data_IF_644364204850
#
_entry.id   IF_644364204850
#
_cell.length_a   1.000
_cell.length_b   1.000
_cell.length_c   1.000
_cell.angle_alpha   90.00
_cell.angle_beta   90.00
_cell.angle_gamma   90.00
#
_symmetry.space_group_name_H-M   'P 1'
#
loop_
_entity.id
_entity.type
_entity.pdbx_description
1 polymer ?
#
# COMPACT_ATOMS: atom_id res chain seq x y z
N UNK A 1 35.05 -25.58 -1.20
CA UNK A 1 34.94 -24.65 -0.90
C UNK A 1 34.19 -23.94 -2.43
N UNK A 2 34.32 -24.47 -3.16
CA UNK A 2 33.60 -23.93 -4.83
C UNK A 2 32.29 -24.38 -4.54
N UNK A 3 31.81 -25.72 -4.83
CA UNK A 3 30.64 -26.66 -4.56
C UNK A 3 29.86 -26.09 -3.28
N UNK A 4 30.15 -25.78 -2.59
CA UNK A 4 29.40 -25.13 -0.67
C UNK A 4 29.14 -23.64 -1.75
N UNK A 5 29.68 -22.87 -2.31
CA UNK A 5 29.23 -21.58 -2.47
C UNK A 5 28.49 -21.58 -3.63
N UNK A 6 28.23 -22.64 -4.64
CA UNK A 6 27.62 -22.89 -5.40
C UNK A 6 26.02 -23.73 -4.88
N UNK A 7 26.31 -24.57 -3.71
CA UNK A 7 25.00 -25.08 -3.23
C UNK A 7 24.11 -23.89 -2.61
N UNK A 8 25.07 -22.80 -1.97
CA UNK A 8 24.85 -21.80 -1.03
C UNK A 8 23.54 -20.60 -2.00
N UNK A 9 24.04 -20.65 -3.00
CA UNK A 9 23.52 -20.05 -4.19
C UNK A 9 22.39 -20.58 -4.76
N UNK A 10 22.26 -21.73 -4.95
CA UNK A 10 21.39 -22.66 -5.68
C UNK A 10 20.10 -22.35 -4.51
N UNK A 11 20.05 -22.21 -3.03
CA UNK A 11 19.10 -22.49 -1.99
C UNK A 11 18.99 -21.37 -2.04
N UNK A 12 19.47 -20.29 -2.22
CA UNK A 12 18.80 -19.19 -1.91
C UNK A 12 18.29 -18.65 -3.17
N UNK A 13 18.40 -18.93 -4.71
CA UNK A 13 17.51 -18.99 -5.89
C UNK A 13 16.07 -19.77 -5.51
N UNK A 14 15.80 -21.07 -4.79
CA UNK A 14 15.25 -22.05 -4.50
C UNK A 14 13.85 -21.20 -3.59
N UNK A 15 14.83 -20.65 -2.45
CA UNK A 15 13.99 -20.06 -1.48
C UNK A 15 13.05 -18.99 -1.82
N UNK A 16 13.72 -17.98 -2.60
CA UNK A 16 13.27 -16.83 -3.24
C UNK A 16 12.13 -16.99 -4.36
N UNK A 17 12.23 -18.23 -4.87
CA UNK A 17 11.32 -18.64 -6.23
C UNK A 17 10.23 -18.87 -5.51
N UNK A 18 10.00 -19.83 -4.50
CA UNK A 18 9.12 -20.26 -3.44
C UNK A 18 8.37 -18.96 -3.26
N UNK A 19 9.24 -17.89 -2.56
CA UNK A 19 8.59 -16.85 -1.93
C UNK A 19 7.61 -16.19 -2.82
N UNK A 20 8.22 -15.64 -3.52
CA UNK A 20 7.51 -15.21 -5.21
C UNK A 20 6.51 -16.09 -5.69
N UNK A 21 6.28 -17.18 -5.37
CA UNK A 21 5.37 -17.61 -5.76
C UNK A 21 3.65 -17.82 -4.82
N UNK A 22 4.94 -17.81 -3.67
CA UNK A 22 3.38 -17.48 -2.48
C UNK A 22 2.85 -15.91 -2.42
N UNK A 23 3.94 -14.81 -2.92
CA UNK A 23 3.43 -13.67 -3.11
C UNK A 23 2.39 -13.43 -4.22
N UNK A 24 2.49 -14.06 -5.49
CA UNK A 24 1.84 -14.11 -6.47
C UNK A 24 0.12 -14.86 -5.97
N UNK A 25 0.31 -16.06 -5.11
CA UNK A 25 -0.78 -16.29 -4.49
C UNK A 25 -1.88 -15.46 -3.43
N UNK A 26 -1.11 -14.76 -3.04
CA UNK A 26 -1.71 -13.99 -1.65
C UNK A 26 -2.39 -12.63 -2.86
N UNK A 27 -1.44 -12.51 -3.94
CA UNK A 27 -1.68 -11.26 -4.76
C UNK A 27 -2.96 -11.72 -5.45
N UNK A 28 -2.68 -12.57 -6.12
CA UNK A 28 -4.23 -13.48 -6.84
C UNK A 28 -5.38 -13.34 -6.02
N UNK A 29 -5.10 -13.67 -4.69
CA UNK A 29 -5.97 -13.50 -3.51
C UNK A 29 -7.20 -12.58 -3.39
N UNK A 30 -5.86 -11.56 -2.98
CA UNK A 30 -5.81 -10.31 -2.95
C UNK A 30 -7.08 -9.45 -4.14
N UNK A 31 -6.91 -9.74 -5.72
CA UNK A 31 -7.09 -9.34 -6.42
C UNK A 31 -8.88 -9.68 -6.34
N UNK A 32 -8.80 -11.26 -6.03
CA UNK A 32 -10.57 -11.82 -5.85
C UNK A 32 -11.25 -10.80 -5.12
N UNK A 33 -10.40 -10.62 -3.72
CA UNK A 33 -11.60 -9.81 -3.12
C UNK A 33 -11.78 -8.22 -3.46
N UNK A 34 -10.78 -7.85 -4.13
CA UNK A 34 -11.15 -6.55 -5.10
C UNK A 34 -11.73 -6.23 -5.96
N UNK A 35 -12.10 -7.72 -6.24
CA UNK A 35 -13.32 -8.00 -7.68
C UNK A 35 -14.65 -8.21 -6.98
N UNK A 36 -14.76 -9.43 -6.08
CA UNK A 36 -15.73 -9.48 -5.34
C UNK A 36 -16.41 -7.66 -4.65
N UNK A 37 -15.48 -7.32 -4.24
CA UNK A 37 -15.93 -6.10 -3.09
C UNK A 37 -16.48 -5.01 -4.20
N UNK A 38 -15.74 -4.49 -5.36
CA UNK A 38 -16.18 -4.20 -6.81
C UNK A 38 -17.60 -4.25 -7.29
N UNK A 39 -17.85 -5.60 -7.53
CA UNK A 39 -19.12 -6.18 -7.91
C UNK A 39 -19.76 -5.58 -6.47
N UNK A 40 -19.60 -6.48 -5.87
CA UNK A 40 -20.55 -5.93 -4.32
C UNK A 40 -21.00 -4.49 -4.45
N UNK A 41 -20.42 -3.69 -4.31
CA UNK A 41 -20.49 -2.14 -4.50
C UNK A 41 -21.01 -1.73 -5.56
N UNK A 42 -21.23 -2.00 -6.53
CA UNK A 42 -21.54 -2.03 -7.61
C UNK A 42 -22.78 -0.41 -7.71
N UNK A 43 -23.71 -1.50 -7.10
CA UNK A 43 -25.01 -1.08 -7.89
C UNK A 43 -25.32 -0.03 -6.66
N UNK A 44 -24.40 0.25 -5.32
CA UNK A 44 -24.50 1.53 -4.64
C UNK A 44 -23.61 2.64 -5.56
N UNK A 45 -22.69 2.57 -5.74
CA UNK A 45 -21.86 3.25 -6.72
C UNK A 45 -22.63 4.11 -7.63
N UNK A 46 -23.67 3.27 -8.59
CA UNK A 46 -24.38 3.54 -9.60
C UNK A 46 -25.37 4.58 -9.20
N UNK A 47 -25.88 4.18 -8.17
CA UNK A 47 -27.40 4.77 -7.49
C UNK A 47 -26.76 6.30 -6.86
N UNK A 48 -25.87 5.95 -5.84
CA UNK A 48 -25.14 6.72 -5.00
C UNK A 48 -24.04 7.80 -5.34
N UNK A 49 -23.07 7.68 -6.54
CA UNK A 49 -22.18 8.61 -6.57
C UNK A 49 -22.49 8.78 -8.59
N UNK A 50 -23.09 8.50 -8.80
CA UNK A 50 -23.13 8.82 -10.60
C UNK A 50 -23.56 10.09 -10.90
N UNK A 51 -24.88 9.78 -9.69
CA UNK A 51 -25.76 11.08 -9.91
C UNK A 51 -25.60 12.49 -8.84
N UNK A 52 -24.43 12.09 -8.23
CA UNK A 52 -24.06 12.96 -7.29
C UNK A 52 -23.07 14.42 -7.81
N UNK A 53 -22.97 15.42 -7.54
CA UNK A 53 -22.77 16.27 -8.37
C UNK A 53 -20.79 16.58 -8.44
N UNK A 54 -20.32 16.70 -9.04
CA UNK A 54 -19.14 16.98 -9.16
C UNK A 54 -18.16 17.57 -8.10
N UNK A 55 -17.79 16.99 -7.53
CA UNK A 55 -16.90 17.22 -6.20
C UNK A 55 -15.21 16.66 -6.41
N UNK A 56 -14.47 17.06 -5.20
CA UNK A 56 -13.08 16.46 -5.08
C UNK A 56 -13.79 15.06 -4.32
N UNK A 57 -14.58 14.69 -3.22
CA UNK A 57 -14.85 13.44 -2.90
C UNK A 57 -14.90 12.34 -4.19
N UNK A 58 -15.93 12.97 -5.34
CA UNK A 58 -16.51 11.97 -6.56
C UNK A 58 -15.05 11.67 -6.76
N UNK A 59 -14.67 12.96 -7.66
CA UNK A 59 -12.48 12.70 -8.03
C UNK A 59 -12.10 11.51 -7.24
N UNK A 60 -11.59 11.41 -5.87
CA UNK A 60 -11.09 10.38 -5.74
C UNK A 60 -11.49 9.65 -5.28
N UNK A 61 -12.98 9.41 -5.65
CA UNK A 61 -13.41 8.16 -5.06
C UNK A 61 -13.10 7.36 -6.57
N UNK A 62 -13.54 7.99 -7.68
CA UNK A 62 -13.48 6.97 -8.88
C UNK A 62 -11.99 7.24 -9.46
N UNK A 63 -11.01 7.68 -8.52
CA UNK A 63 -9.83 8.13 -9.38
C UNK A 63 -9.43 6.30 -8.69
N UNK A 64 -9.33 6.32 -7.30
CA UNK A 64 -8.44 5.33 -6.22
C UNK A 64 -9.16 3.99 -6.70
N UNK A 65 -10.61 3.78 -6.83
CA UNK A 65 -11.59 2.67 -6.75
C UNK A 65 -11.64 1.98 -8.51
N UNK A 66 -10.66 2.74 -9.63
CA UNK A 66 -10.31 1.82 -10.84
C UNK A 66 -8.94 2.31 -11.04
N UNK A 67 -8.35 2.48 -10.10
CA UNK A 67 -6.37 2.96 -10.37
C UNK A 67 -6.02 1.57 -9.53
N UNK A 68 -7.14 0.97 -8.14
CA UNK A 68 -7.08 -0.14 -7.65
C UNK A 68 -6.91 -1.51 -8.66
N UNK A 69 -8.21 -1.41 -9.28
CA UNK A 69 -8.19 -2.45 -10.51
C UNK A 69 -7.52 -2.59 -11.16
N UNK A 70 -7.12 -1.59 -12.32
CA UNK A 70 -5.82 -1.40 -12.93
C UNK A 70 -4.72 -1.94 -12.63
N UNK A 71 -3.97 -1.61 -11.10
CA UNK A 71 -2.63 -1.84 -10.14
C UNK A 71 -2.93 -3.35 -9.91
N UNK A 72 -4.06 -4.08 -10.07
CA UNK A 72 -4.09 -5.35 -9.25
C UNK A 72 -3.82 -6.42 -10.78
N UNK A 73 -4.38 -5.75 -11.96
CA UNK A 73 -4.47 -6.62 -13.49
C UNK A 73 -2.79 -6.33 -13.47
N UNK A 74 -2.13 -5.28 -13.85
CA UNK A 74 -1.05 -4.77 -13.90
C UNK A 74 -0.47 -6.11 -12.56
N UNK A 75 -0.06 -5.83 -11.51
CA UNK A 75 0.88 -6.93 -10.72
C UNK A 75 0.23 -8.35 -11.02
N UNK A 76 -0.78 -8.78 -11.33
CA UNK A 76 -1.09 -10.32 -11.79
C UNK A 76 -0.47 -10.61 -13.00
N UNK A 77 -0.64 -9.25 -14.35
CA UNK A 77 0.10 -9.87 -15.30
C UNK A 77 1.98 -9.48 -15.13
N UNK A 78 2.26 -8.77 -14.20
CA UNK A 78 3.74 -9.17 -13.61
C UNK A 78 4.19 -10.52 -13.59
N UNK A 79 3.25 -10.72 -12.39
CA UNK A 79 3.83 -12.30 -11.94
C UNK A 79 3.16 -13.48 -12.70
N UNK A 80 2.88 -13.09 -13.42
CA UNK A 80 2.78 -14.88 -14.39
C UNK A 80 4.26 -14.81 -15.20
N UNK A 81 4.57 -15.89 -15.34
CA UNK A 81 5.69 -16.15 -15.70
C UNK A 81 5.43 -16.55 -17.15
N UNK A 82 6.04 -15.44 -17.89
CA UNK A 82 5.98 -15.45 -19.49
C UNK A 82 7.27 -15.16 -20.35
N UNK A 83 8.56 -15.97 -19.41
CA UNK A 83 10.58 -15.38 -19.73
C UNK A 83 10.28 -13.76 -20.36
N UNK A 84 10.16 -13.05 -19.62
CA UNK A 84 10.78 -11.92 -19.81
C UNK A 84 12.46 -11.06 -19.49
N UNK A 85 12.52 -10.37 -20.14
CA UNK A 85 14.33 -9.93 -19.80
C UNK A 85 13.92 -9.08 -18.78
N UNK A 86 15.11 -8.84 -18.26
CA UNK A 86 15.42 -8.31 -16.81
C UNK A 86 15.65 -6.95 -17.11
N UNK A 87 15.16 -6.33 -17.94
CA UNK A 87 14.68 -4.99 -18.04
C UNK A 87 13.19 -4.59 -18.09
N UNK A 88 12.59 -5.55 -18.92
CA UNK A 88 11.14 -6.04 -18.71
C UNK A 88 10.42 -6.03 -17.59
N UNK A 89 11.43 -6.80 -16.56
CA UNK A 89 11.22 -7.15 -15.28
C UNK A 89 11.10 -6.24 -14.43
N UNK A 90 12.14 -5.13 -14.81
CA UNK A 90 12.66 -3.90 -14.10
C UNK A 90 11.55 -2.89 -14.10
N UNK A 91 11.21 -2.64 -15.59
CA UNK A 91 10.02 -1.93 -15.69
C UNK A 91 8.75 -1.85 -15.17
N UNK A 92 8.22 -3.39 -15.31
CA UNK A 92 7.42 -3.79 -14.31
C UNK A 92 7.37 -3.67 -13.50
N UNK A 93 8.20 -3.67 -12.11
CA UNK A 93 8.35 -3.57 -10.90
C UNK A 93 8.14 -2.16 -10.65
N UNK A 94 9.18 -1.15 -11.00
CA UNK A 94 9.23 0.03 -11.09
C UNK A 94 7.70 0.73 -11.35
N UNK A 95 6.97 0.68 -12.29
CA UNK A 95 5.53 0.81 -12.38
C UNK A 95 4.65 0.19 -11.67
N UNK A 96 4.44 -0.68 -11.25
CA UNK A 96 3.74 -1.30 -9.94
C UNK A 96 4.12 -0.76 -8.54
N UNK A 97 5.09 -0.27 -8.37
CA UNK A 97 6.04 0.17 -7.02
C UNK A 97 5.05 2.03 -7.08
N UNK A 98 5.12 2.26 -7.96
CA UNK A 98 4.87 4.09 -8.12
C UNK A 98 3.29 4.08 -8.18
N UNK A 99 2.67 2.76 -8.70
CA UNK A 99 1.36 2.81 -8.52
C UNK A 99 0.64 2.45 -7.01
N UNK A 100 1.41 1.44 -6.42
CA UNK A 100 1.44 1.17 -5.46
C UNK A 100 1.38 2.58 -4.09
N UNK A 101 2.35 3.08 -4.32
CA UNK A 101 2.48 4.45 -3.77
C UNK A 101 1.54 5.38 -4.09
N UNK A 102 1.29 5.76 -5.57
CA UNK A 102 0.11 6.40 -5.71
C UNK A 102 -1.54 6.34 -5.01
N UNK A 103 -1.74 4.93 -4.56
CA UNK A 103 -2.55 4.36 -3.94
C UNK A 103 -2.61 5.03 -2.36
N UNK A 104 -1.87 4.15 -2.23
CA UNK A 104 -1.80 4.43 -0.55
C UNK A 104 -1.70 6.28 -0.46
N UNK A 105 -1.08 6.71 -0.79
CA UNK A 105 -0.73 8.50 -0.72
C UNK A 105 -2.46 8.59 -1.02
N UNK A 106 -3.26 8.34 -1.81
CA UNK A 106 -4.54 8.97 -2.37
C UNK A 106 -5.20 8.53 -0.98
N UNK A 107 -5.05 7.46 -0.66
CA UNK A 107 -6.13 6.59 0.37
C UNK A 107 -5.44 7.12 1.88
N UNK A 108 -4.32 7.37 1.80
CA UNK A 108 -4.17 8.76 3.15
C UNK A 108 -4.90 9.75 2.87
N UNK A 109 -4.55 10.25 1.89
CA UNK A 109 -5.42 11.71 1.66
C UNK A 109 -6.95 11.81 1.86
N UNK A 110 -7.50 10.63 1.72
CA UNK A 110 -9.02 10.92 1.92
C UNK A 110 -9.30 10.25 3.57
N UNK A 111 -8.15 9.55 4.74
CA UNK A 111 -8.21 9.89 5.81
C UNK A 111 -7.73 11.75 6.13
N UNK A 112 -6.75 12.33 5.57
CA UNK A 112 -7.08 13.95 6.08
C UNK A 112 -7.90 13.85 5.65
N UNK A 113 -8.50 13.86 4.31
CA UNK A 113 -9.70 14.97 4.33
C UNK A 113 -10.81 14.58 5.22
N UNK A 114 -10.92 13.30 5.85
CA UNK A 114 -11.84 12.67 6.99
C UNK A 114 -11.74 13.09 8.32
N UNK A 115 -10.60 13.53 8.83
CA UNK A 115 -10.40 13.81 9.87
C UNK A 115 -10.14 15.73 9.29
N UNK A 116 -10.12 16.04 9.01
CA UNK A 116 -10.58 17.64 8.56
C UNK A 116 -11.81 18.22 8.52
N UNK A 117 -12.90 16.75 7.93
CA UNK A 117 -14.16 17.62 7.78
C UNK A 117 -14.37 17.29 9.38
N UNK A 118 -14.42 16.24 10.27
CA UNK A 118 -14.75 15.77 11.48
C UNK A 118 -14.01 17.18 12.49
N UNK A 119 -13.41 17.55 12.46
CA UNK A 119 -13.01 18.83 12.80
C UNK A 119 -13.43 19.90 12.90
N UNK A 120 -15.06 20.27 12.63
CA UNK A 120 -15.30 21.11 11.88
C UNK A 120 -15.17 21.83 10.58
N UNK A 121 -14.14 21.41 10.14
CA UNK A 121 -13.33 22.47 9.07
C UNK A 121 -12.14 23.46 9.35
N UNK A 122 -12.03 22.93 10.51
CA UNK A 122 -10.64 23.81 11.21
C UNK A 122 -9.54 24.11 10.40
N UNK A 123 -9.41 25.26 9.84
CA UNK A 123 -8.28 25.36 8.58
C UNK A 123 -6.67 25.42 9.19
N UNK A 124 -6.60 25.85 10.52
CA UNK A 124 -5.38 25.35 11.27
C UNK A 124 -4.83 23.93 11.10
N UNK A 125 -5.67 22.95 11.53
CA UNK A 125 -5.95 21.54 11.40
C UNK A 125 -5.37 20.86 10.21
N UNK A 126 -6.09 21.41 8.82
CA UNK A 126 -5.54 21.73 7.19
C UNK A 126 -4.19 21.89 6.87
N UNK A 127 -4.02 22.71 7.44
CA UNK A 127 -2.61 23.47 7.10
C UNK A 127 -1.63 22.34 7.86
N UNK A 128 -1.75 21.90 9.16
CA UNK A 128 -0.93 20.84 9.47
C UNK A 128 -1.22 19.45 9.22
N UNK A 129 -2.42 18.88 8.44
CA UNK A 129 -2.46 17.44 7.40
C UNK A 129 -1.64 18.06 6.36
N UNK A 130 -1.48 19.03 5.61
CA UNK A 130 -0.93 19.02 4.42
C UNK A 130 0.23 19.36 4.51
N UNK A 131 0.72 19.89 5.26
CA UNK A 131 2.46 20.18 6.15
C UNK A 131 2.95 18.66 6.29
N UNK A 132 2.17 17.41 7.02
CA UNK A 132 2.37 16.47 7.27
C UNK A 132 2.60 15.45 6.24
N UNK A 133 1.36 15.96 5.33
CA UNK A 133 1.27 14.49 4.23
C UNK A 133 2.53 15.07 3.45
N UNK A 134 2.96 16.54 3.21
CA UNK A 134 3.95 16.49 2.25
C UNK A 134 5.33 16.00 2.89
N UNK A 135 5.49 16.22 4.35
CA UNK A 135 6.51 15.66 4.74
C UNK A 135 6.95 14.34 4.76
N UNK A 136 5.57 13.50 5.13
CA UNK A 136 5.73 12.11 5.15
C UNK A 136 6.22 11.50 3.60
N UNK A 137 5.24 11.89 2.42
CA UNK A 137 5.36 11.54 1.29
C UNK A 137 6.66 11.71 0.32
N UNK A 138 7.34 12.88 0.75
CA UNK A 138 8.37 13.19 0.55
C UNK A 138 9.60 12.51 1.07
N UNK A 139 9.58 12.29 2.55
CA UNK A 139 10.60 11.51 2.80
C UNK A 139 10.01 9.46 2.64
N UNK A 140 9.13 9.19 1.99
CA UNK A 140 9.01 7.76 2.02
C UNK A 140 9.34 7.90 0.48
N UNK A 141 9.07 8.82 -0.31
CA UNK A 141 9.50 9.09 -1.97
C UNK A 141 11.02 8.80 -1.72
N UNK A 142 12.04 9.41 -1.06
CA UNK A 142 12.99 9.80 -1.62
C UNK A 142 13.87 7.72 -1.01
N UNK A 143 13.73 7.36 0.25
CA UNK A 143 13.60 6.09 0.64
C UNK A 143 13.08 5.31 -0.45
N UNK A 144 12.22 5.05 -1.01
CA UNK A 144 11.65 4.25 -2.01
C UNK A 144 12.82 4.52 -3.21
N UNK A 145 13.30 5.61 -3.45
CA UNK A 145 13.74 5.73 -4.57
C UNK A 145 15.05 4.85 -4.25
N UNK A 146 15.61 5.22 -3.49
CA UNK A 146 16.70 4.87 -2.98
C UNK A 146 17.15 3.06 -2.79
N UNK A 147 15.51 2.62 -2.57
CA UNK A 147 15.45 0.94 -2.19
C UNK A 147 15.38 0.81 -3.66
N UNK A 148 14.84 1.63 -4.36
CA UNK A 148 14.63 1.33 -6.25
C UNK A 148 16.26 0.88 -7.08
N UNK A 149 16.90 1.80 -6.39
CA UNK A 149 18.46 2.21 -7.26
C UNK A 149 19.11 0.89 -6.69
N UNK A 150 18.78 0.14 -5.38
CA UNK A 150 19.35 -0.67 -4.82
C UNK A 150 19.53 -2.08 -4.78
N UNK A 151 18.02 -1.86 -5.81
CA UNK A 151 17.11 -3.61 -6.38
C UNK A 151 17.91 -3.65 -7.73
N UNK A 152 18.31 -4.82 -7.84
CA UNK A 152 19.01 -5.63 -9.05
C UNK A 152 18.75 -6.47 -9.54
N UNK A 153 18.49 -6.96 -11.29
CA UNK A 153 17.81 -7.67 -11.81
C UNK A 153 18.81 -8.36 -12.70
N UNK A 154 18.50 -9.41 -12.84
CA UNK A 154 19.85 -10.22 -13.83
C UNK A 154 19.27 -11.86 -13.92
N UNK A 155 19.59 -12.41 -14.84
CA UNK A 155 19.34 -13.59 -16.29
C UNK A 155 18.75 -14.73 -14.72
N UNK A 156 18.35 -15.22 -14.16
CA UNK A 156 18.06 -16.38 -13.52
C UNK A 156 18.07 -17.63 -13.93
N UNK A 157 18.45 -18.85 -13.49
CA UNK A 157 18.90 -20.45 -14.11
C UNK A 157 17.13 -21.13 -14.38
N UNK A 158 15.89 -19.91 -13.65
CA UNK A 158 15.00 -20.58 -13.90
C UNK A 158 14.35 -19.13 -14.70
N UNK A 159 14.26 -19.42 -15.63
CA UNK A 159 13.59 -18.42 -17.05
C UNK A 159 12.29 -17.93 -16.44
N UNK A 160 11.13 -18.23 -15.90
CA UNK A 160 10.16 -18.14 -15.68
C UNK A 160 9.60 -16.62 -15.01
N UNK A 161 9.90 -16.55 -13.83
CA UNK A 161 9.66 -15.66 -12.95
C UNK A 161 10.57 -14.10 -13.04
N UNK A 162 9.88 -12.96 -12.43
CA UNK A 162 10.36 -11.86 -12.17
C UNK A 162 10.91 -11.33 -10.65
N UNK A 163 11.80 -11.60 -10.53
CA UNK A 163 12.47 -11.74 -9.28
C UNK A 163 13.29 -10.91 -9.08
N UNK A 164 13.97 -10.07 -8.24
CA UNK A 164 15.02 -9.17 -7.29
C UNK A 164 16.08 -10.01 -6.77
N UNK A 165 17.07 -10.00 -7.25
CA UNK A 165 18.70 -10.71 -7.03
C UNK A 165 19.22 -10.25 -5.54
N UNK A 166 18.81 -8.96 -5.18
CA UNK A 166 19.42 -7.84 -4.64
C UNK A 166 18.54 -6.85 -4.09
N UNK A 167 18.40 -6.61 -3.14
CA UNK A 167 17.52 -5.53 -2.38
C UNK A 167 17.49 -5.20 -0.92
N UNK A 168 17.65 -3.45 -0.74
CA UNK A 168 17.61 -3.23 0.36
C UNK A 168 16.22 -2.90 1.20
N UNK A 169 16.17 -4.22 1.85
CA UNK A 169 14.78 -4.12 2.60
C UNK A 169 14.52 -2.69 3.84
N UNK A 170 16.19 -2.57 4.49
CA UNK A 170 16.08 -1.59 5.61
C UNK A 170 15.39 -0.03 4.68
N UNK A 171 15.71 0.54 3.54
CA UNK A 171 15.12 1.34 3.02
C UNK A 171 13.41 1.25 3.32
N UNK A 172 13.00 0.10 2.51
CA UNK A 172 11.31 -0.33 2.46
C UNK A 172 11.13 0.28 3.72
N UNK A 173 11.81 -0.55 4.82
CA UNK A 173 10.86 -0.83 5.93
C UNK A 173 11.07 0.24 6.68
N UNK A 174 11.87 1.42 6.00
CA UNK A 174 11.97 2.92 6.50
C UNK A 174 10.83 3.84 6.32
N UNK A 175 10.50 3.44 4.72
CA UNK A 175 9.11 4.15 4.05
C UNK A 175 8.03 3.48 4.86
N UNK A 176 7.93 2.38 5.24
CA UNK A 176 6.23 1.73 5.38
C UNK A 176 6.47 2.47 6.94
N UNK A 177 7.22 2.36 7.67
CA UNK A 177 7.72 2.90 9.28
C UNK A 177 7.19 4.62 9.28
N UNK A 178 7.38 5.45 8.07
CA UNK A 178 7.20 6.82 7.98
C UNK A 178 5.61 6.97 7.85
N UNK A 179 5.06 5.96 7.05
CA UNK A 179 3.74 5.99 6.32
C UNK A 179 2.56 5.47 7.87
N UNK A 180 3.09 4.40 8.54
CA UNK A 180 2.32 4.06 9.74
C UNK A 180 2.41 4.99 10.93
N UNK A 181 3.57 5.75 11.24
CA UNK A 181 4.09 6.96 12.05
C UNK A 181 2.81 7.81 11.73
N UNK A 182 2.73 8.23 10.23
CA UNK A 182 1.38 9.14 10.04
C UNK A 182 0.09 9.13 10.17
N UNK A 183 -0.65 7.49 9.77
CA UNK A 183 -1.81 7.03 10.55
C UNK A 183 -1.84 6.66 11.31
N UNK A 184 -1.09 6.75 12.39
CA UNK A 184 -1.37 6.61 13.72
C UNK A 184 -1.44 7.84 14.19
N UNK A 185 -0.76 8.62 13.79
CA UNK A 185 -0.66 10.54 14.42
C UNK A 185 -2.20 10.82 14.05
N UNK A 186 -2.63 10.60 12.56
CA UNK A 186 -3.91 11.42 12.17
C UNK A 186 -5.20 10.21 13.15
N UNK A 187 -5.01 8.99 13.50
CA UNK A 187 -5.92 8.28 14.01
C UNK A 187 -5.77 9.10 15.62
N UNK A 188 -4.50 9.01 16.07
CA UNK A 188 -4.86 10.02 17.81
C UNK A 188 -5.25 11.05 17.84
N UNK A 189 -5.40 11.96 16.80
CA UNK A 189 -6.16 13.56 16.42
C UNK A 189 -7.34 13.00 16.36
N UNK A 190 -7.68 11.55 15.44
CA UNK A 190 -8.92 11.72 14.61
C UNK A 190 -9.71 10.98 16.79
N UNK A 191 -9.50 10.43 17.41
CA UNK A 191 -9.59 9.99 18.32
C UNK A 191 -9.55 10.80 19.18
N UNK A 192 -8.83 12.09 19.61
CA UNK A 192 -9.19 13.55 20.29
C UNK A 192 -10.37 13.79 20.05
N UNK A 193 -9.93 14.40 18.44
CA UNK A 193 -11.71 14.72 18.50
C UNK A 193 -12.63 14.04 18.55
N UNK A 194 -13.05 12.65 18.70
CA UNK A 194 -14.30 12.06 18.83
C UNK A 194 -14.64 11.92 20.18
N UNK A 195 -13.08 11.84 21.17
CA UNK A 195 -13.96 12.34 22.76
C UNK A 195 -13.87 13.74 23.12
N UNK A 196 -13.31 14.28 22.30
CA UNK A 196 -14.01 15.76 23.21
C UNK A 196 -15.69 16.22 22.29
N UNK A 197 -16.13 15.76 21.57
CA UNK A 197 -17.55 15.55 20.71
C UNK A 197 -18.17 15.16 21.62
N UNK A 198 -17.82 13.59 21.75
CA UNK A 198 -18.52 12.85 23.40
C UNK A 198 -18.97 13.88 24.53
N UNK A 199 -18.33 14.99 24.70
CA UNK A 199 -18.31 15.67 25.65
C UNK A 199 -19.67 16.79 25.43
N UNK A 200 -19.83 16.84 23.69
CA UNK A 200 -20.67 18.30 23.71
C UNK A 200 -21.94 17.11 22.72
N UNK A 201 -22.81 16.81 23.28
CA UNK A 201 -24.06 16.07 22.59
C UNK A 201 -24.21 16.49 21.20
N UNK A 202 -23.70 15.59 20.18
CA UNK A 202 -23.78 15.44 19.08
C UNK A 202 -24.56 13.91 18.13
N UNK A 203 -25.22 14.27 17.12
CA UNK A 203 -25.95 12.92 17.00
C UNK A 203 -25.35 11.87 16.83
N UNK A 204 -26.67 10.65 16.82
CA UNK A 204 -25.93 8.87 17.26
C UNK A 204 -25.23 8.60 15.67
N UNK A 205 -25.69 9.56 14.45
CA UNK A 205 -25.06 9.09 13.01
C UNK A 205 -23.61 9.38 13.17
N UNK A 206 -23.29 10.82 13.64
CA UNK A 206 -21.95 10.78 13.98
C UNK A 206 -20.95 10.23 14.14
N UNK A 207 -21.65 9.91 15.41
CA UNK A 207 -21.18 8.94 16.46
C UNK A 207 -20.70 7.38 15.25
N UNK A 208 -21.66 6.72 14.94
CA UNK A 208 -21.39 5.98 14.11
C UNK A 208 -20.10 6.13 12.99
N UNK A 209 -20.39 7.48 12.29
CA UNK A 209 -19.38 7.26 11.23
C UNK A 209 -17.92 7.71 11.94
N UNK A 210 -17.69 7.87 13.20
CA UNK A 210 -16.19 7.93 14.27
C UNK A 210 -16.15 6.51 14.16
N UNK A 211 -16.49 5.84 15.07
CA UNK A 211 -16.50 4.54 14.97
C UNK A 211 -16.18 3.79 13.79
N UNK A 212 -16.77 3.71 12.65
CA UNK A 212 -16.09 2.91 11.46
C UNK A 212 -15.11 3.51 10.70
N UNK A 213 -15.13 4.90 10.89
CA UNK A 213 -13.55 5.58 10.82
C UNK A 213 -12.64 5.18 11.50
N UNK A 214 -12.87 5.20 12.83
CA UNK A 214 -11.37 4.72 13.25
C UNK A 214 -10.93 3.26 13.54
N UNK A 215 -12.05 2.17 13.06
CA UNK A 215 -11.65 0.90 12.78
C UNK A 215 -11.14 0.69 11.70
N UNK A 216 -11.33 1.62 10.27
CA UNK A 216 -10.66 1.90 8.99
C UNK A 216 -9.05 2.34 9.92
N UNK A 217 -8.43 3.09 10.52
CA UNK A 217 -7.68 3.78 10.93
C UNK A 217 -6.80 2.30 11.78
N UNK A 218 -7.52 1.62 12.35
CA UNK A 218 -7.21 0.43 12.96
C UNK A 218 -6.06 -0.52 12.09
N UNK A 219 -7.30 -1.16 11.38
CA UNK A 219 -7.23 -2.06 10.06
C UNK A 219 -5.83 -1.64 9.02
N UNK A 220 -5.67 -0.37 8.87
CA UNK A 220 -4.88 -0.01 8.11
C UNK A 220 -2.73 0.24 9.01
N UNK A 221 -3.14 0.16 9.78
CA UNK A 221 -2.09 0.90 10.99
C UNK A 221 -1.45 -0.78 11.22
N UNK A 222 -2.64 -1.74 11.25
CA UNK A 222 -2.45 -3.68 11.20
C UNK A 222 -1.63 -4.12 10.23
N UNK A 223 -2.43 -3.62 9.29
CA UNK A 223 -1.49 -4.07 7.57
C UNK A 223 0.02 -3.49 7.50
N UNK A 224 0.04 -1.54 7.85
CA UNK A 224 1.54 -1.39 7.84
C UNK A 224 2.24 -1.92 9.07
N UNK A 225 1.81 -2.08 10.04
CA UNK A 225 2.82 -3.13 11.23
C UNK A 225 2.97 -4.23 10.49
N UNK A 226 2.04 -5.47 9.93
CA UNK A 226 2.44 -6.42 9.64
C UNK A 226 3.41 -6.64 8.51
N UNK A 227 3.38 -5.64 7.34
CA UNK A 227 4.62 -4.90 6.35
C UNK A 227 5.86 -4.96 7.23
N UNK A 228 5.99 -4.29 7.60
CA UNK A 228 7.34 -3.97 8.73
C UNK A 228 7.58 -4.85 9.38
N UNK A 229 6.50 -5.86 9.82
CA UNK A 229 7.17 -7.56 10.44
C UNK A 229 7.81 -8.37 9.64
N UNK A 230 6.72 -8.45 8.84
CA UNK A 230 7.36 -9.09 7.82
C UNK A 230 8.59 -8.87 7.02
N UNK A 231 9.02 -7.37 6.78
CA UNK A 231 9.99 -7.33 6.16
C UNK A 231 11.19 -7.27 7.04
N UNK A 232 10.91 -7.18 8.15
CA UNK A 232 11.81 -7.72 9.19
C UNK A 232 12.43 -9.29 9.73
N UNK A 233 11.36 -9.72 9.76
CA UNK A 233 11.49 -11.37 10.11
C UNK A 233 11.94 -12.34 8.99
N UNK A 234 11.05 -11.93 7.52
CA UNK A 234 11.97 -12.30 6.38
C UNK A 234 13.61 -12.93 6.31
N UNK A 235 13.63 -14.07 6.28
CA UNK A 235 14.77 -14.39 5.56
C UNK A 235 15.70 -13.68 4.42
N UNK A 236 17.14 -13.81 4.47
CA UNK A 236 17.31 -12.51 3.26
C UNK A 236 16.97 -13.22 1.78
N UNK A 237 16.23 -14.45 2.19
CA UNK A 237 15.72 -14.82 0.67
C UNK A 237 13.95 -14.21 0.48
N UNK A 238 13.83 -12.86 -0.25
CA UNK A 238 12.49 -12.72 -0.91
C UNK A 238 11.64 -12.34 -0.43
N UNK A 239 11.30 -12.76 0.67
CA UNK A 239 9.87 -12.38 1.11
C UNK A 239 10.06 -11.18 1.94
N UNK A 240 10.51 -10.20 1.58
CA UNK A 240 10.87 -8.62 1.66
C UNK A 240 9.90 -8.25 0.81
N UNK A 241 9.21 -8.32 0.04
CA UNK A 241 8.51 -8.02 -1.22
C UNK A 241 7.17 -8.08 -0.98
N UNK A 242 6.70 -9.05 -0.03
CA UNK A 242 5.28 -9.54 -0.32
C UNK A 242 3.92 -8.74 -0.39
N UNK A 243 3.92 -7.29 0.20
CA UNK A 243 2.92 -5.84 -0.11
C UNK A 243 3.51 -4.87 -0.62
N UNK A 244 4.56 -4.76 -1.73
CA UNK A 244 4.87 -3.60 -2.59
C UNK A 244 3.80 -4.32 -3.34
N UNK A 245 3.11 -4.88 -3.46
CA UNK A 245 2.50 -5.59 -4.84
C UNK A 245 0.57 -5.62 -4.20
#
# INVERSE_FOLDING_TARGET
MLVTAQSNTLDAVVEGYRTTLYVNYLGIGGAALVLVDFLQTFPEEVSLMWPAPFGLPKVLFFLLRYSLLAHRVLAGLYGVPTGRSPEECWNGFVRTGVMSCALIAGAEGILFLRAYAFSGKNKKLMAYLIFQFVAIHTGAAVLITKFLHSTKFGPLPIPTVCMPLQADSVLLCGAFTMILGSIVIVMLIMVYIALQEHRGCRSALLMIFYRDGIFYFICLSALALANIIVNLVAPEGGLKLLLVQ
#
